data_IF_114323546475
#
_entry.id   IF_114323546475
#
_cell.length_a   1.000
_cell.length_b   1.000
_cell.length_c   1.000
_cell.angle_alpha   90.00
_cell.angle_beta   90.00
_cell.angle_gamma   90.00
#
_symmetry.space_group_name_H-M   'P 1'
#
loop_
_entity.id
_entity.type
_entity.pdbx_description
1 polymer ?
#
# COMPACT_ATOMS: atom_id res chain seq x y z
N UNK A 1 32.50 24.39 -33.72
CA UNK A 1 31.50 24.96 -33.07
C UNK A 1 30.29 23.72 -33.12
N UNK A 2 30.56 23.04 -32.07
CA UNK A 2 29.43 21.98 -32.26
C UNK A 2 28.58 22.18 -30.81
N UNK A 3 27.28 22.40 -30.96
CA UNK A 3 26.32 22.63 -29.52
C UNK A 3 25.80 21.47 -29.41
N UNK A 4 26.46 21.32 -27.99
CA UNK A 4 25.99 20.58 -27.23
C UNK A 4 24.48 20.46 -26.47
N UNK A 5 23.68 19.84 -26.94
CA UNK A 5 22.39 19.74 -26.23
C UNK A 5 22.45 19.00 -25.47
N UNK A 6 22.23 19.67 -24.11
CA UNK A 6 22.24 19.14 -22.82
C UNK A 6 20.29 18.43 -22.87
N UNK A 7 19.80 17.63 -22.27
CA UNK A 7 18.58 17.37 -22.30
C UNK A 7 18.64 17.47 -21.08
N UNK A 8 17.86 18.13 -20.13
CA UNK A 8 17.42 18.35 -18.47
C UNK A 8 16.65 17.39 -18.64
N UNK A 9 16.79 16.09 -17.50
CA UNK A 9 15.82 15.25 -17.49
C UNK A 9 15.43 15.78 -15.82
N UNK A 10 13.89 16.02 -16.09
CA UNK A 10 12.85 16.38 -15.11
C UNK A 10 12.71 15.14 -13.99
N UNK A 11 13.04 14.76 -13.47
CA UNK A 11 12.60 13.34 -12.03
C UNK A 11 11.31 13.74 -11.69
N UNK A 12 10.33 13.51 -11.75
CA UNK A 12 8.74 13.71 -10.88
C UNK A 12 8.98 13.28 -9.51
N UNK A 13 9.70 13.95 -8.60
CA UNK A 13 9.82 13.53 -7.34
C UNK A 13 8.45 13.96 -6.61
N UNK A 14 7.95 13.54 -6.45
CA UNK A 14 6.81 13.65 -5.44
C UNK A 14 6.61 13.40 -3.56
N UNK A 15 7.80 12.18 -3.78
CA UNK A 15 7.96 11.78 -2.15
C UNK A 15 8.99 11.78 -1.68
N UNK A 16 10.36 11.97 -2.09
CA UNK A 16 11.23 12.21 -1.63
C UNK A 16 11.52 13.45 -0.81
N UNK A 17 10.97 13.34 0.31
CA UNK A 17 10.97 14.55 1.35
C UNK A 17 12.24 13.58 2.59
N UNK A 18 12.66 13.96 3.30
CA UNK A 18 13.54 13.70 4.55
C UNK A 18 14.34 12.58 4.17
N UNK A 19 15.68 13.38 4.48
CA UNK A 19 17.20 12.76 4.42
C UNK A 19 18.25 13.22 4.37
N UNK A 20 18.51 13.30 5.80
CA UNK A 20 19.52 14.33 6.06
C UNK A 20 20.44 13.57 6.92
N UNK A 21 21.84 14.27 5.79
CA UNK A 21 22.85 13.58 6.25
C UNK A 21 24.35 15.36 6.01
N UNK A 22 24.43 15.42 7.46
CA UNK A 22 25.45 16.17 7.66
C UNK A 22 26.89 16.03 6.89
N UNK A 23 26.90 17.28 5.95
CA UNK A 23 28.53 17.47 4.99
C UNK A 23 29.04 18.78 5.48
N UNK A 24 30.22 18.66 6.09
CA UNK A 24 31.14 19.58 6.30
C UNK A 24 31.37 20.21 4.98
N UNK A 25 31.30 21.67 4.91
CA UNK A 25 31.33 22.64 3.73
C UNK A 25 33.06 22.68 3.35
N UNK A 26 32.99 22.71 2.14
CA UNK A 26 34.03 23.21 1.45
C UNK A 26 33.61 23.73 -0.39
N UNK A 27 33.02 24.92 -0.40
CA UNK A 27 32.85 25.66 -1.33
C UNK A 27 32.77 24.74 -3.15
N UNK A 28 32.07 25.22 -3.60
CA UNK A 28 31.18 26.14 -5.23
C UNK A 28 30.28 25.84 -6.11
N UNK A 29 29.33 26.51 -6.79
CA UNK A 29 28.64 26.41 -7.29
C UNK A 29 27.15 25.74 -7.33
N UNK A 30 26.19 26.25 -8.57
CA UNK A 30 24.87 26.29 -8.31
C UNK A 30 24.18 26.31 -7.20
N UNK A 31 22.72 26.80 -7.17
CA UNK A 31 22.14 27.70 -5.86
C UNK A 31 20.71 26.72 -5.61
N UNK A 32 21.54 25.27 -5.86
CA UNK A 32 20.80 24.13 -5.21
C UNK A 32 20.19 23.98 -4.00
N UNK A 33 19.02 24.36 -3.70
CA UNK A 33 18.96 24.92 -2.04
C UNK A 33 18.03 25.81 -1.51
N UNK A 34 16.98 25.86 -2.47
CA UNK A 34 15.60 26.29 -2.11
C UNK A 34 14.48 25.68 -2.25
N UNK A 35 14.57 24.29 -2.39
CA UNK A 35 13.51 23.24 -2.59
C UNK A 35 13.49 22.31 -1.13
N UNK A 36 14.27 22.43 -0.14
CA UNK A 36 14.33 21.83 1.14
C UNK A 36 13.95 22.52 2.22
N UNK A 37 13.72 23.98 2.27
CA UNK A 37 13.48 24.65 3.43
C UNK A 37 11.88 24.86 3.62
N UNK A 38 11.09 24.26 2.80
CA UNK A 38 9.93 24.91 2.85
C UNK A 38 8.64 23.57 3.20
N UNK A 39 9.27 22.62 4.03
CA UNK A 39 8.13 21.71 4.43
C UNK A 39 8.17 21.25 6.10
N UNK A 40 9.33 22.20 6.63
CA UNK A 40 9.51 22.06 8.20
C UNK A 40 8.55 22.39 9.59
N UNK A 41 7.29 22.33 8.59
CA UNK A 41 6.42 23.13 9.59
C UNK A 41 5.04 22.23 9.87
N UNK A 42 5.29 21.31 9.02
CA UNK A 42 3.56 20.25 9.13
C UNK A 42 4.36 19.08 9.43
N UNK A 43 3.24 18.51 10.60
CA UNK A 43 3.92 17.33 11.35
C UNK A 43 3.86 15.87 10.33
N UNK A 44 4.95 15.41 10.94
CA UNK A 44 5.47 13.90 10.01
C UNK A 44 3.68 13.53 10.01
N UNK A 45 4.09 12.45 8.67
CA UNK A 45 3.38 12.15 7.59
C UNK A 45 3.34 10.16 8.67
N UNK A 46 2.48 9.73 8.85
CA UNK A 46 2.00 8.52 9.33
C UNK A 46 1.79 7.51 7.93
N UNK A 47 1.04 7.83 7.04
CA UNK A 47 0.86 7.98 5.92
C UNK A 47 -0.41 8.93 5.20
N UNK A 48 0.06 8.41 3.12
CA UNK A 48 -0.29 9.82 2.56
C UNK A 48 -1.11 9.30 1.81
N UNK A 49 -2.50 9.70 1.30
CA UNK A 49 -3.38 8.98 0.44
C UNK A 49 -3.30 10.09 -0.46
N UNK A 50 -3.07 9.60 -1.38
CA UNK A 50 -3.15 10.56 -2.33
C UNK A 50 -4.48 10.23 -3.39
N UNK A 51 -5.33 10.61 -3.81
CA UNK A 51 -6.53 10.40 -4.77
C UNK A 51 -6.69 11.41 -5.81
N UNK A 52 -6.45 10.59 -7.06
CA UNK A 52 -6.70 11.10 -8.63
C UNK A 52 -8.25 11.19 -8.96
N UNK A 53 -8.89 11.85 -9.28
CA UNK A 53 -10.57 11.87 -9.33
C UNK A 53 -10.22 12.02 -11.09
N UNK A 54 -10.92 11.16 -12.09
CA UNK A 54 -10.86 11.20 -13.50
C UNK A 54 -11.60 11.58 -14.05
N UNK A 55 -11.63 13.01 -15.10
CA UNK A 55 -13.13 13.17 -15.88
C UNK A 55 -13.43 12.88 -17.34
N UNK A 56 -14.09 12.70 -17.59
CA UNK A 56 -14.66 12.44 -19.28
C UNK A 56 -13.44 12.99 -20.10
N UNK A 57 -13.60 14.63 -19.77
CA UNK A 57 -12.64 15.48 -20.42
C UNK A 57 -11.31 15.66 -20.32
N UNK A 58 -10.97 14.16 -19.33
CA UNK A 58 -9.84 14.18 -19.35
C UNK A 58 -8.96 15.10 -18.10
N UNK A 59 -9.40 16.05 -17.67
CA UNK A 59 -9.03 16.71 -16.08
C UNK A 59 -9.03 15.72 -15.12
N UNK A 60 -8.33 16.13 -13.91
CA UNK A 60 -8.43 15.44 -12.64
C UNK A 60 -8.72 16.36 -11.34
N UNK A 61 -9.10 15.86 -10.65
CA UNK A 61 -8.92 16.30 -9.31
C UNK A 61 -8.21 15.77 -8.61
N UNK A 62 -6.74 16.30 -8.18
CA UNK A 62 -5.85 15.73 -6.96
C UNK A 62 -7.10 16.36 -6.03
N UNK A 63 -6.20 14.69 -4.88
CA UNK A 63 -6.50 15.44 -3.14
C UNK A 63 -5.26 14.65 -2.80
N UNK A 64 -4.60 15.13 -1.94
CA UNK A 64 -3.58 14.53 -1.33
C UNK A 64 -4.01 14.79 0.42
N UNK A 65 -4.40 13.89 1.00
CA UNK A 65 -4.84 13.40 2.75
C UNK A 65 -3.31 13.10 3.12
N UNK A 66 -2.42 13.72 3.99
CA UNK A 66 -1.54 13.50 4.64
C UNK A 66 -2.24 13.27 6.27
N UNK A 67 -1.72 12.03 7.13
CA UNK A 67 -2.34 11.83 7.92
C UNK A 67 -1.14 11.39 8.61
N UNK A 68 -1.44 12.36 10.03
CA UNK A 68 -0.25 12.31 11.32
C UNK A 68 -1.38 11.45 12.91
N UNK A 69 -0.57 10.18 13.27
CA UNK A 69 -1.37 9.42 14.44
C UNK A 69 -1.42 10.64 15.61
N UNK A 70 -2.07 10.80 16.44
CA UNK A 70 -2.21 11.64 17.95
C UNK A 70 -2.21 10.56 18.98
N UNK A 71 -1.27 9.81 18.97
CA UNK A 71 -1.56 8.22 20.27
C UNK A 71 -1.92 9.17 21.44
N UNK A 72 -1.40 10.53 22.05
CA UNK A 72 -1.19 10.74 23.43
C UNK A 72 -1.86 12.15 23.59
N UNK A 73 -2.46 12.95 23.92
CA UNK A 73 -3.08 14.03 24.58
C UNK A 73 -1.78 15.25 24.16
N UNK A 74 -0.51 14.97 24.45
CA UNK A 74 0.86 16.12 23.80
C UNK A 74 0.43 16.28 22.43
N UNK A 75 0.72 15.00 21.55
CA UNK A 75 0.56 14.91 20.22
C UNK A 75 -0.64 15.68 19.94
N UNK A 76 -2.24 15.34 20.31
CA UNK A 76 -3.08 16.25 20.21
C UNK A 76 -2.83 17.72 20.78
N UNK A 77 -2.10 18.45 21.56
CA UNK A 77 -2.60 19.13 21.95
C UNK A 77 -1.04 20.20 20.49
N UNK A 78 -0.18 19.77 20.47
CA UNK A 78 0.85 19.91 19.76
C UNK A 78 0.39 19.91 18.24
N UNK A 79 -0.41 19.26 18.05
CA UNK A 79 -1.12 19.29 16.64
C UNK A 79 -2.44 20.44 16.29
N UNK A 80 -2.71 20.76 17.46
CA UNK A 80 -4.27 21.62 17.69
C UNK A 80 -3.28 23.08 17.59
N UNK A 81 -2.30 23.07 18.00
CA UNK A 81 -1.27 24.46 17.62
C UNK A 81 -0.08 24.75 16.27
N UNK A 82 -0.11 23.20 15.54
CA UNK A 82 0.37 23.35 14.33
C UNK A 82 -1.11 24.10 13.19
N UNK A 83 -2.56 23.44 13.54
CA UNK A 83 -3.83 24.16 13.11
C UNK A 83 -3.78 25.79 13.52
N UNK A 84 -3.55 26.02 14.58
CA UNK A 84 -3.30 27.39 14.67
C UNK A 84 -2.87 28.26 13.98
N UNK A 85 -1.21 28.00 13.59
CA UNK A 85 -0.60 28.34 12.66
C UNK A 85 -1.20 28.40 11.46
N UNK A 86 -1.43 26.99 11.30
CA UNK A 86 -2.32 26.91 9.99
C UNK A 86 -3.26 27.78 9.78
N UNK A 87 -4.34 28.28 10.74
CA UNK A 87 -5.79 28.91 10.47
C UNK A 87 -4.64 30.42 10.56
N UNK A 88 -4.04 30.90 10.77
CA UNK A 88 -3.77 32.07 11.01
C UNK A 88 -2.84 32.48 9.83
N UNK A 89 -2.03 32.10 9.15
CA UNK A 89 -1.28 32.01 7.63
C UNK A 89 -1.59 31.13 6.31
N UNK A 90 -3.28 30.78 6.50
CA UNK A 90 -3.52 29.79 5.63
C UNK A 90 -3.06 29.87 4.00
N UNK A 91 -3.14 31.18 3.46
CA UNK A 91 -2.78 31.55 2.28
C UNK A 91 -0.73 31.10 2.07
N UNK A 92 -0.36 31.67 2.79
CA UNK A 92 1.20 31.17 2.57
C UNK A 92 1.13 29.79 2.85
N UNK A 93 0.36 28.71 2.99
CA UNK A 93 0.20 27.07 2.95
C UNK A 93 -0.29 26.92 1.27
N UNK A 94 -1.08 27.47 0.94
CA UNK A 94 -1.63 27.25 -0.61
C UNK A 94 -0.72 27.64 -1.53
N UNK A 95 -0.17 28.81 -1.33
CA UNK A 95 0.53 29.51 -2.61
C UNK A 95 1.66 28.58 -2.59
N UNK A 96 1.93 28.24 -1.24
CA UNK A 96 3.42 27.16 -1.39
C UNK A 96 2.98 26.14 -1.98
N UNK A 97 1.80 25.36 -2.38
CA UNK A 97 1.41 24.54 -2.82
C UNK A 97 0.98 24.65 -4.22
N UNK A 98 0.34 25.62 -4.29
CA UNK A 98 0.28 25.87 -5.91
C UNK A 98 1.64 26.11 -6.73
N UNK A 99 2.50 26.91 -6.33
CA UNK A 99 3.92 26.72 -6.95
C UNK A 99 4.06 25.89 -7.02
N UNK A 100 4.42 24.77 -5.93
CA UNK A 100 5.37 23.75 -6.56
C UNK A 100 4.50 22.68 -7.14
N UNK A 101 2.95 22.83 -6.79
CA UNK A 101 1.96 21.72 -7.98
C UNK A 101 2.07 22.58 -9.58
N UNK A 102 1.32 24.11 -9.51
CA UNK A 102 2.60 24.45 -11.40
C UNK A 102 3.24 24.22 -11.82
N UNK A 103 4.39 24.04 -10.70
CA UNK A 103 5.73 23.27 -11.41
C UNK A 103 5.58 22.34 -11.97
N UNK A 104 4.93 21.36 -11.33
CA UNK A 104 4.75 19.58 -12.05
C UNK A 104 4.28 20.20 -13.11
N UNK A 105 2.82 20.79 -12.94
CA UNK A 105 2.07 20.43 -14.16
C UNK A 105 3.06 21.02 -15.08
N UNK A 106 3.40 22.20 -15.31
CA UNK A 106 3.87 22.98 -16.21
C UNK A 106 4.75 21.61 -17.07
N UNK A 107 5.73 20.92 -15.99
CA UNK A 107 7.06 20.08 -16.70
C UNK A 107 6.22 18.85 -17.54
N UNK A 108 4.87 18.17 -16.96
CA UNK A 108 4.29 17.39 -17.68
C UNK A 108 3.73 18.09 -18.63
N UNK A 109 3.11 19.41 -19.16
CA UNK A 109 2.79 20.11 -20.25
C UNK A 109 3.65 20.24 -21.32
N UNK A 110 4.94 20.23 -20.99
CA UNK A 110 6.17 20.27 -21.92
C UNK A 110 6.58 19.37 -22.36
N UNK A 111 6.80 18.02 -21.62
CA UNK A 111 6.77 16.50 -21.80
C UNK A 111 5.95 15.95 -22.89
N UNK A 112 4.63 15.99 -22.27
CA UNK A 112 3.64 15.41 -23.25
C UNK A 112 3.46 16.20 -24.05
N UNK A 113 3.82 17.51 -24.84
CA UNK A 113 3.14 18.20 -25.38
C UNK A 113 1.68 18.86 -25.60
N UNK A 114 1.02 18.51 -23.78
CA UNK A 114 -0.92 19.19 -24.36
C UNK A 114 -1.00 20.13 -23.12
N UNK A 115 -0.93 21.06 -23.70
CA UNK A 115 -1.52 22.51 -22.94
C UNK A 115 -2.14 22.15 -21.32
N UNK A 116 -1.35 21.97 -20.58
CA UNK A 116 -2.00 21.84 -18.89
C UNK A 116 -2.43 23.27 -18.15
N UNK A 117 -3.21 22.38 -17.52
CA UNK A 117 -3.00 24.27 -16.13
C UNK A 117 -3.72 23.70 -14.66
N UNK A 118 -2.67 23.83 -13.60
CA UNK A 118 -3.55 23.90 -12.06
C UNK A 118 -4.21 24.58 -11.69
N UNK A 119 -5.46 24.41 -11.24
CA UNK A 119 -6.79 25.58 -10.46
C UNK A 119 -7.05 25.67 -9.33
N UNK A 120 -7.94 26.08 -8.67
CA UNK A 120 -8.75 25.44 -7.39
C UNK A 120 -7.65 24.77 -6.41
N UNK A 121 -6.81 25.65 -6.18
CA UNK A 121 -5.39 25.58 -4.86
C UNK A 121 -6.67 25.57 -3.38
N UNK A 122 -6.67 24.65 -2.55
CA UNK A 122 -7.31 24.54 -1.60
C UNK A 122 -5.93 23.87 -0.59
N UNK A 123 -6.13 24.11 0.53
CA UNK A 123 -6.10 22.98 2.00
C UNK A 123 -6.57 23.76 3.26
N UNK A 124 -6.83 22.02 3.52
CA UNK A 124 -7.46 22.24 4.90
C UNK A 124 -6.94 21.26 6.00
N UNK A 125 -7.28 21.64 7.03
CA UNK A 125 -6.79 20.24 8.26
C UNK A 125 -7.88 20.52 9.09
N UNK A 126 -8.16 19.08 10.13
CA UNK A 126 -8.97 18.47 10.61
C UNK A 126 -8.52 17.62 11.21
N UNK A 127 -8.67 17.73 12.73
CA UNK A 127 -8.67 16.09 13.57
C UNK A 127 -9.89 15.70 13.73
N UNK A 128 -9.35 14.16 13.47
CA UNK A 128 -10.38 12.96 13.35
C UNK A 128 -10.25 11.99 14.41
N UNK A 129 -11.50 12.37 15.62
CA UNK A 129 -11.47 11.34 16.39
C UNK A 129 -11.08 9.68 16.65
N UNK A 130 -12.38 9.37 15.49
CA UNK A 130 -12.75 7.72 15.40
C UNK A 130 -12.10 7.07 14.08
N UNK A 131 -11.97 5.80 14.09
CA UNK A 131 -11.72 4.84 15.28
C UNK A 131 -10.51 5.40 16.04
N UNK A 132 -9.59 5.55 15.61
CA UNK A 132 -8.20 6.66 16.20
C UNK A 132 -8.18 8.06 16.23
N UNK A 133 -7.54 8.80 17.23
CA UNK A 133 -6.97 10.15 16.66
C UNK A 133 -5.85 10.17 15.62
N UNK A 134 -6.55 11.29 14.50
CA UNK A 134 -5.58 10.81 13.63
C UNK A 134 -5.01 12.86 13.21
N UNK A 135 -4.23 13.57 13.46
CA UNK A 135 -4.30 14.36 12.60
C UNK A 135 -4.10 14.88 10.84
N UNK A 136 -5.24 15.27 10.06
CA UNK A 136 -4.88 15.04 8.99
C UNK A 136 -5.24 16.46 8.36
N UNK A 137 -4.04 16.60 6.98
CA UNK A 137 -4.05 17.94 6.30
C UNK A 137 -4.46 17.34 4.97
N UNK A 138 -5.43 17.88 3.92
CA UNK A 138 -5.71 17.95 3.03
C UNK A 138 -5.51 18.68 2.12
N UNK A 139 -4.46 18.42 0.91
CA UNK A 139 -4.11 19.64 -0.03
C UNK A 139 -4.96 18.90 -1.28
N UNK A 140 -5.39 20.00 -1.81
CA UNK A 140 -6.66 19.50 -3.25
C UNK A 140 -6.58 20.79 -4.42
N UNK A 141 -6.00 20.23 -6.06
CA UNK A 141 -6.27 21.14 -7.21
C UNK A 141 -6.81 20.35 -7.98
N UNK A 142 -7.26 21.02 -9.22
CA UNK A 142 -7.90 20.81 -10.45
C UNK A 142 -6.69 20.73 -11.18
N UNK A 143 -6.15 19.87 -12.32
CA UNK A 143 -5.46 19.56 -13.20
C UNK A 143 -6.37 19.30 -14.70
N UNK A 144 -6.49 20.41 -15.25
CA UNK A 144 -6.71 20.37 -16.78
C UNK A 144 -6.33 19.69 -17.44
N UNK A 145 -6.82 18.38 -18.75
CA UNK A 145 -6.15 17.68 -19.19
C UNK A 145 -4.95 17.07 -19.14
N UNK A 146 -5.25 16.61 -17.63
CA UNK A 146 -4.51 15.35 -17.42
C UNK A 146 -4.10 14.20 -17.77
N UNK A 147 -4.96 13.23 -17.81
CA UNK A 147 -4.96 12.08 -18.82
C UNK A 147 -5.07 12.67 -20.41
N UNK A 148 -4.47 11.49 -21.17
CA UNK A 148 -4.88 11.67 -22.51
C UNK A 148 -6.30 10.81 -22.96
N UNK A 149 -7.33 11.59 -23.74
CA UNK A 149 -8.39 11.60 -24.68
C UNK A 149 -8.43 10.98 -25.74
N UNK A 150 -9.40 9.69 -25.88
CA UNK A 150 -9.10 9.24 -27.61
C UNK A 150 -10.00 8.78 -28.12
N UNK A 151 -10.98 9.61 -28.62
CA UNK A 151 -12.20 9.23 -28.30
C UNK A 151 -13.10 8.87 -27.20
N UNK A 152 -13.43 7.67 -26.47
CA UNK A 152 -14.38 7.22 -25.43
C UNK A 152 -13.12 6.64 -24.81
N UNK A 153 -11.85 6.56 -25.22
CA UNK A 153 -10.46 6.23 -23.85
C UNK A 153 -10.45 7.30 -23.30
N UNK A 154 -10.02 7.47 -22.22
CA UNK A 154 -9.64 8.20 -21.17
C UNK A 154 -7.88 7.15 -20.79
N UNK A 155 -7.04 7.93 -20.52
CA UNK A 155 -5.62 7.04 -20.61
C UNK A 155 -4.97 7.92 -20.10
N UNK A 156 -4.11 7.24 -18.46
CA UNK A 156 -3.80 8.16 -17.83
C UNK A 156 -2.54 7.14 -17.98
N UNK A 157 -0.57 7.94 -17.65
CA UNK A 157 0.50 7.56 -17.01
C UNK A 157 1.18 8.29 -17.68
N UNK A 158 1.35 9.13 -18.76
CA UNK A 158 2.52 9.74 -19.64
C UNK A 158 3.04 10.95 -18.66
N UNK A 159 2.16 11.57 -17.55
CA UNK A 159 2.41 12.56 -16.82
C UNK A 159 3.42 12.12 -15.54
N UNK A 160 3.30 10.71 -15.48
CA UNK A 160 4.42 10.43 -14.19
C UNK A 160 5.92 10.50 -15.03
N UNK A 161 6.10 10.88 -15.90
CA UNK A 161 7.50 11.60 -16.98
C UNK A 161 8.92 11.11 -15.92
N UNK A 162 9.52 10.26 -15.61
CA UNK A 162 10.52 9.71 -14.67
C UNK A 162 9.82 9.01 -13.13
N UNK A 163 9.19 8.68 -13.32
CA UNK A 163 7.69 7.72 -12.69
C UNK A 163 7.04 8.28 -11.43
N UNK A 164 6.98 7.53 -9.93
CA UNK A 164 6.10 8.18 -9.46
C UNK A 164 6.64 7.24 -7.90
N UNK A 165 6.80 7.83 -6.85
CA UNK A 165 6.84 6.66 -4.94
C UNK A 165 5.73 6.78 -3.94
N UNK A 166 5.60 6.03 -3.67
CA UNK A 166 4.92 5.77 -2.41
C UNK A 166 5.56 5.24 -1.40
N UNK A 167 5.59 5.81 -0.08
CA UNK A 167 6.42 4.98 1.00
C UNK A 167 5.58 3.85 1.69
N UNK A 168 6.14 3.57 3.03
CA UNK A 168 5.77 2.87 3.67
C UNK A 168 4.07 3.02 3.97
N UNK A 169 3.61 2.18 3.84
CA UNK A 169 1.81 2.96 3.88
C UNK A 169 1.09 3.99 3.13
N UNK A 170 1.54 4.53 2.51
CA UNK A 170 1.21 5.44 1.44
C UNK A 170 0.28 4.75 0.63
N UNK A 171 -0.86 5.03 0.10
CA UNK A 171 -1.75 4.74 -1.03
C UNK A 171 -2.15 6.02 -2.22
N UNK A 172 -2.04 5.28 -3.14
CA UNK A 172 -2.61 5.52 -4.46
C UNK A 172 -3.94 5.22 -4.47
N UNK A 173 -5.17 5.89 -5.13
CA UNK A 173 -6.36 5.44 -5.76
C UNK A 173 -6.89 6.36 -6.60
N UNK A 174 -6.58 5.88 -8.06
CA UNK A 174 -7.11 6.34 -9.50
C UNK A 174 -8.61 6.05 -9.29
N UNK A 175 -9.20 6.84 -9.53
CA UNK A 175 -10.38 7.02 -9.79
C UNK A 175 -11.14 6.83 -11.27
N UNK A 176 -11.80 6.29 -11.66
CA UNK A 176 -12.09 6.45 -13.17
C UNK A 176 -13.34 7.93 -13.49
N UNK A 177 -13.45 8.27 -14.68
CA UNK A 177 -14.62 9.05 -14.99
C UNK A 177 -16.01 8.21 -14.50
N UNK A 178 -17.26 8.82 -14.58
CA UNK A 178 -18.43 8.63 -13.88
C UNK A 178 -19.06 7.44 -15.28
N UNK A 179 -19.14 6.20 -14.81
CA UNK A 179 -19.49 5.13 -16.04
C UNK A 179 -18.62 4.16 -16.88
N UNK A 180 -17.46 4.67 -16.74
CA UNK A 180 -15.95 3.92 -16.81
C UNK A 180 -15.48 2.81 -16.28
N UNK A 181 -14.35 2.21 -16.41
CA UNK A 181 -13.89 1.12 -16.14
C UNK A 181 -12.56 0.85 -16.25
N UNK A 182 -11.63 0.58 -15.72
CA UNK A 182 -10.08 0.16 -16.18
C UNK A 182 -10.11 -1.27 -17.16
N UNK A 183 -9.43 -1.23 -17.95
CA UNK A 183 -9.35 -2.25 -19.29
C UNK A 183 -8.34 -2.64 -18.70
N UNK A 184 -6.85 -1.88 -18.56
CA UNK A 184 -5.79 -1.89 -18.63
C UNK A 184 -5.02 -1.25 -16.86
N UNK A 185 -3.98 -1.83 -16.15
CA UNK A 185 -3.25 -0.84 -15.52
C UNK A 185 -1.63 -1.50 -15.38
N UNK A 186 -1.28 -0.64 -15.32
CA UNK A 186 0.46 -0.67 -15.21
C UNK A 186 1.38 0.01 -14.68
N UNK A 187 1.93 -0.65 -13.59
CA UNK A 187 1.45 -2.04 -13.01
C UNK A 187 0.34 -2.57 -12.60
N UNK A 188 0.12 -3.99 -12.60
CA UNK A 188 -1.01 -4.22 -12.23
C UNK A 188 -1.40 -3.60 -10.61
N UNK A 189 -2.69 -3.28 -10.43
CA UNK A 189 -2.92 -2.51 -9.09
C UNK A 189 -3.53 -3.91 -7.95
N UNK A 190 -3.03 -3.13 -6.64
CA UNK A 190 -2.56 -4.22 -5.41
C UNK A 190 -4.43 -4.27 -4.96
N UNK A 191 -5.04 -3.06 -5.12
CA UNK A 191 -6.80 -3.47 -4.71
C UNK A 191 -7.29 -2.60 -6.05
N UNK A 192 -8.69 -3.08 -5.97
CA UNK A 192 -9.79 -2.73 -7.22
C UNK A 192 -10.77 -2.45 -6.31
N UNK A 193 -11.69 -1.11 -5.51
CA UNK A 193 -12.48 -0.82 -4.43
C UNK A 193 -13.64 -0.32 -5.68
N UNK A 194 -14.78 -1.09 -5.63
CA UNK A 194 -15.79 -0.61 -6.58
C UNK A 194 -15.40 -0.82 -8.32
N UNK A 195 -14.72 0.36 -8.33
CA UNK A 195 -13.93 1.11 -10.28
C UNK A 195 -12.95 1.60 -9.91
N UNK A 196 -12.30 2.09 -8.27
CA UNK A 196 -11.12 2.63 -7.79
C UNK A 196 -9.84 1.76 -8.21
N UNK A 197 -8.83 1.86 -8.81
CA UNK A 197 -7.88 1.47 -9.12
C UNK A 197 -7.18 1.83 -7.98
N UNK A 198 -6.42 1.10 -6.89
CA UNK A 198 -5.41 1.39 -5.97
C UNK A 198 -4.06 0.44 -5.89
N UNK A 199 -3.17 1.58 -5.55
CA UNK A 199 -1.42 1.13 -5.24
C UNK A 199 -1.59 1.63 -4.05
N UNK A 200 -0.68 0.88 -3.20
CA UNK A 200 0.29 0.79 -2.11
C UNK A 200 1.72 0.89 -1.91
N UNK A 201 1.94 1.39 -1.15
CA UNK A 201 3.58 1.71 -0.84
C UNK A 201 4.47 0.69 0.51
N UNK A 202 5.27 0.55 0.08
CA UNK A 202 6.20 1.19 -0.46
C UNK A 202 6.77 0.21 -1.78
N UNK A 203 6.73 1.51 -2.77
CA UNK A 203 6.78 1.27 -4.33
C UNK A 203 7.50 2.62 -4.88
N UNK A 204 8.15 1.91 -6.13
CA UNK A 204 8.69 2.84 -7.34
C UNK A 204 8.42 2.72 -8.78
N UNK A 205 7.44 3.20 -8.79
CA UNK A 205 7.08 2.95 -10.79
C UNK A 205 7.92 3.34 -11.22
N UNK A 206 8.55 3.03 -12.54
CA UNK A 206 9.13 3.01 -13.53
C UNK A 206 8.06 4.30 -14.36
N UNK A 207 8.96 4.54 -15.09
CA UNK A 207 8.68 6.20 -15.94
C UNK A 207 7.21 5.63 -16.31
N UNK A 208 6.56 6.94 -16.60
CA UNK A 208 5.30 6.87 -17.29
C UNK A 208 4.41 5.83 -16.12
N UNK A 209 4.44 5.15 -14.96
CA UNK A 209 3.52 4.46 -14.30
C UNK A 209 3.77 5.52 -12.61
N UNK A 210 2.33 5.33 -12.39
CA UNK A 210 1.44 3.99 -12.66
C UNK A 210 0.46 4.88 -13.78
N UNK A 211 0.18 4.04 -14.12
CA UNK A 211 -0.71 4.20 -15.57
C UNK A 211 -1.81 2.96 -15.59
N UNK A 212 -3.25 3.53 -16.07
CA UNK A 212 -4.70 3.23 -16.10
C UNK A 212 -5.17 3.33 -17.46
N UNK A 213 -5.90 2.76 -18.06
CA UNK A 213 -6.86 2.67 -19.62
C UNK A 213 -8.33 2.20 -18.83
N UNK A 214 -8.88 3.64 -19.48
CA UNK A 214 -10.37 3.78 -18.86
C UNK A 214 -11.24 3.39 -19.84
N UNK A 215 -12.76 3.00 -20.61
CA UNK A 215 -13.18 2.73 -21.19
C UNK A 215 -14.50 2.54 -20.58
N UNK A 216 -15.55 3.20 -21.26
CA UNK A 216 -16.83 2.92 -20.28
C UNK A 216 -17.46 1.85 -19.95
N UNK A 217 -18.41 1.77 -19.28
CA UNK A 217 -18.87 0.60 -19.19
C UNK A 217 -19.53 0.15 -19.97
N UNK A 218 -19.43 -0.98 -21.07
CA UNK A 218 -20.54 -1.49 -21.28
C UNK A 218 -21.77 -1.69 -21.01
N UNK A 219 -22.66 -0.98 -21.30
CA UNK A 219 -23.81 -0.79 -20.89
C UNK A 219 -24.71 -2.07 -21.66
N UNK A 220 -25.12 -2.73 -19.96
CA UNK A 220 -25.46 -4.11 -20.53
C UNK A 220 -26.98 -3.97 -20.80
N UNK A 221 -27.11 -4.26 -21.77
CA UNK A 221 -28.52 -4.35 -22.63
C UNK A 221 -28.93 -5.97 -22.54
N UNK A 222 -29.24 -6.07 -21.15
CA UNK A 222 -29.75 -7.25 -20.58
C UNK A 222 -30.79 -7.60 -21.03
N UNK A 223 -30.79 -8.13 -22.59
CA UNK A 223 -31.89 -8.74 -23.27
C UNK A 223 -32.57 -9.83 -22.78
N UNK A 224 -32.42 -10.06 -21.16
CA UNK A 224 -33.13 -11.50 -20.52
C UNK A 224 -34.57 -11.24 -20.51
N UNK A 225 -35.02 -11.50 -21.90
CA UNK A 225 -36.26 -11.38 -21.68
C UNK A 225 -36.77 -12.46 -22.97
N UNK A 226 -35.88 -13.38 -23.59
CA UNK A 226 -35.68 -14.57 -24.35
C UNK A 226 -35.16 -15.43 -23.81
N UNK A 227 -35.37 -15.77 -22.94
CA UNK A 227 -34.57 -17.44 -22.07
C UNK A 227 -35.93 -17.73 -21.45
N UNK A 228 -37.10 -17.53 -21.32
CA UNK A 228 -38.38 -18.41 -21.15
C UNK A 228 -39.55 -19.13 -22.07
N UNK A 229 -38.80 -19.05 -23.49
CA UNK A 229 -39.90 -19.80 -24.32
C UNK A 229 -39.07 -21.38 -24.53
N UNK A 230 -38.29 -22.22 -23.58
CA UNK A 230 -37.90 -23.54 -23.80
C UNK A 230 -38.22 -24.17 -22.56
N UNK A 231 -39.56 -24.01 -21.89
CA UNK A 231 -40.11 -25.17 -21.36
C UNK A 231 -41.38 -25.68 -22.21
N UNK A 232 -41.54 -27.32 -22.41
CA UNK A 232 -42.60 -27.84 -23.33
C UNK A 232 -43.96 -27.66 -23.00
N UNK A 233 -44.13 -27.36 -24.19
CA UNK A 233 -45.91 -27.70 -24.17
C UNK A 233 -46.22 -28.62 -23.10
N UNK A 234 -47.16 -28.76 -22.16
CA UNK A 234 -48.30 -29.02 -21.77
C UNK A 234 -48.99 -28.66 -21.71
N UNK A 235 -50.32 -29.09 -22.27
CA UNK A 235 -51.75 -28.81 -22.59
C UNK A 235 -52.43 -28.87 -21.43
N UNK A 236 -52.71 -27.96 -20.76
CA UNK A 236 -53.63 -28.08 -19.29
C UNK A 236 -55.23 -26.98 -19.78
N UNK A 237 -56.04 -28.02 -19.78
CA UNK A 237 -57.37 -27.72 -19.95
C UNK A 237 -57.82 -26.20 -19.53
N UNK A 238 -59.37 -25.78 -19.53
CA UNK A 238 -59.99 -24.47 -18.75
C UNK A 238 -60.10 -25.14 -17.49
N UNK A 239 -59.57 -23.53 -16.98
CA UNK A 239 -60.24 -24.01 -15.20
C UNK A 239 -59.40 -23.11 -14.11
N UNK A 240 -59.60 -21.86 -13.44
CA UNK A 240 -59.66 -21.50 -11.91
C UNK A 240 -58.05 -21.35 -11.49
N UNK A 241 -58.11 -19.78 -12.20
CA UNK A 241 -56.90 -18.92 -11.60
C UNK A 241 -56.85 -18.52 -10.08
N UNK A 242 -55.89 -17.79 -9.65
CA UNK A 242 -56.01 -17.19 -8.18
C UNK A 242 -56.10 -18.05 -7.10
N UNK A 243 -55.36 -18.50 -6.62
CA UNK A 243 -55.00 -19.09 -4.97
C UNK A 243 -53.97 -18.66 -4.85
N UNK A 244 -52.84 -19.84 -5.58
CA UNK A 244 -51.44 -20.45 -5.16
C UNK A 244 -50.53 -18.78 -4.40
N UNK A 245 -50.89 -17.84 -4.73
CA UNK A 245 -49.50 -16.70 -4.26
C UNK A 245 -49.73 -16.61 -3.06
N UNK A 246 -50.87 -16.86 -2.05
CA UNK A 246 -50.94 -16.58 -0.45
C UNK A 246 -50.62 -17.32 0.13
N UNK A 247 -50.08 -19.10 -0.54
CA UNK A 247 -49.36 -19.71 0.20
C UNK A 247 -48.08 -19.70 1.04
N UNK A 248 -47.60 -19.20 -0.29
CA UNK A 248 -45.77 -18.56 -0.17
C UNK A 248 -45.84 -18.26 0.70
N UNK A 249 -46.42 -16.78 1.56
CA UNK A 249 -46.12 -15.96 1.84
C UNK A 249 -46.33 -16.68 3.71
N UNK A 250 -46.76 -17.21 3.93
CA UNK A 250 -47.15 -18.07 5.66
C UNK A 250 -46.09 -18.89 5.82
N UNK A 251 -45.97 -19.39 4.35
CA UNK A 251 -44.70 -20.50 4.95
C UNK A 251 -43.34 -19.74 5.45
N UNK A 252 -43.12 -18.93 4.65
CA UNK A 252 -41.76 -18.19 5.16
C UNK A 252 -41.80 -17.26 6.49
N UNK A 253 -42.90 -16.77 7.03
CA UNK A 253 -43.23 -16.20 7.88
C UNK A 253 -43.40 -17.28 9.61
N UNK A 254 -43.63 -18.40 9.47
CA UNK A 254 -43.29 -19.50 9.66
C UNK A 254 -41.90 -20.46 10.63
N UNK A 255 -41.08 -20.06 9.20
CA UNK A 255 -40.16 -21.03 9.81
C UNK A 255 -38.95 -20.14 10.58
N UNK A 256 -39.25 -18.57 10.59
CA UNK A 256 -38.55 -18.01 11.48
C UNK A 256 -38.61 -18.18 12.70
N UNK A 257 -39.85 -18.14 13.38
CA UNK A 257 -40.03 -18.43 14.88
C UNK A 257 -39.89 -19.57 15.48
N UNK A 258 -38.89 -21.11 14.91
CA UNK A 258 -38.87 -22.01 15.51
C UNK A 258 -37.09 -21.84 15.60
N UNK A 259 -36.92 -21.17 15.28
CA UNK A 259 -35.15 -21.00 15.31
C UNK A 259 -34.54 -20.58 16.60
N UNK A 260 -35.15 -19.40 16.82
CA UNK A 260 -35.49 -18.98 18.25
C UNK A 260 -35.50 -19.94 20.08
N UNK A 261 -35.63 -21.18 19.88
CA UNK A 261 -36.26 -21.84 20.90
C UNK A 261 -35.65 -22.78 21.58
N UNK A 262 -34.08 -23.08 21.49
CA UNK A 262 -33.06 -23.93 21.63
C UNK A 262 -31.88 -23.57 21.78
N UNK A 263 -31.18 -22.90 22.85
CA UNK A 263 -30.41 -22.53 23.13
C UNK A 263 -30.25 -22.38 24.88
N UNK A 264 -29.89 -23.18 25.30
CA UNK A 264 -29.93 -23.03 26.46
C UNK A 264 -30.07 -24.89 27.60
N UNK A 265 -29.81 -24.76 28.74
CA UNK A 265 -29.31 -26.11 29.51
C UNK A 265 -28.11 -27.08 29.16
N UNK A 266 -26.84 -27.29 29.56
CA UNK A 266 -26.17 -26.88 31.06
C UNK A 266 -24.83 -26.60 30.92
N UNK A 267 -24.43 -25.90 31.59
CA UNK A 267 -23.52 -25.43 32.77
C UNK A 267 -22.94 -26.89 33.52
N UNK A 268 -21.51 -27.05 33.96
CA UNK A 268 -21.28 -27.24 35.31
C UNK A 268 -19.45 -27.08 35.71
N UNK A 269 -18.77 -25.90 36.48
CA UNK A 269 -17.48 -25.80 36.85
C UNK A 269 -16.66 -27.01 37.80
N UNK A 270 -15.19 -27.04 37.13
CA UNK A 270 -14.15 -27.00 38.16
C UNK A 270 -13.10 -27.69 37.39
N UNK A 271 -12.10 -27.45 37.92
CA UNK A 271 -11.21 -26.43 39.16
C UNK A 271 -9.95 -26.05 39.06
N UNK A 272 -9.53 -25.36 39.96
CA UNK A 272 -8.08 -24.41 39.68
C UNK A 272 -7.07 -25.59 40.72
N UNK A 273 -6.17 -26.05 40.54
CA UNK A 273 -4.35 -25.16 41.52
C UNK A 273 -3.20 -26.27 40.94
N UNK A 274 -2.36 -25.53 40.85
CA UNK A 274 -0.91 -25.65 40.84
C UNK A 274 -0.19 -26.19 39.95
N UNK A 275 1.27 -25.29 39.59
CA UNK A 275 2.26 -25.35 39.39
C UNK A 275 3.18 -27.34 39.38
N UNK A 276 4.14 -27.03 38.46
CA UNK A 276 5.38 -27.82 38.72
C UNK A 276 5.55 -28.99 37.90
N UNK A 277 6.34 -28.74 36.49
CA UNK A 277 7.48 -29.93 36.50
C UNK A 277 7.53 -30.92 36.19
N UNK A 278 8.87 -31.29 35.51
CA UNK A 278 9.62 -32.29 34.86
C UNK A 278 9.13 -33.54 33.94
N UNK A 279 9.29 -33.51 32.50
CA UNK A 279 10.47 -34.33 31.55
C UNK A 279 10.04 -35.88 31.98
N UNK A 280 9.76 -36.39 30.49
CA UNK A 280 10.25 -37.15 30.25
C UNK A 280 10.42 -38.10 29.14
N UNK A 281 11.17 -38.08 27.60
CA UNK A 281 10.87 -39.30 26.78
C UNK A 281 9.73 -39.95 25.65
N UNK A 282 10.30 -40.39 24.26
CA UNK A 282 9.79 -41.17 23.59
C UNK A 282 8.34 -41.80 23.01
N UNK A 283 8.92 -41.35 21.51
CA UNK A 283 9.74 -42.22 20.68
C UNK A 283 9.32 -42.01 19.35
N UNK A 284 9.96 -42.04 18.50
CA UNK A 284 9.95 -42.23 16.83
C UNK A 284 8.89 -43.42 16.50
N UNK A 285 8.50 -43.69 15.24
CA UNK A 285 9.00 -43.03 13.65
C UNK A 285 8.13 -42.94 12.66
N UNK A 286 8.57 -42.30 11.37
CA UNK A 286 8.28 -42.37 9.99
C UNK A 286 6.72 -42.57 9.61
N UNK A 287 6.32 -42.45 8.38
CA UNK A 287 7.02 -42.74 6.66
C UNK A 287 6.70 -42.29 5.55
N UNK A 288 7.08 -42.52 4.61
CA UNK A 288 6.98 -42.02 3.30
C UNK A 288 5.73 -41.40 2.84
N UNK A 289 5.98 -40.65 1.27
CA UNK A 289 7.12 -40.70 0.31
C UNK A 289 6.67 -40.26 -1.39
N UNK A 290 7.49 -39.70 -1.82
CA UNK A 290 7.36 -39.71 -3.18
C UNK A 290 6.83 -38.22 -3.71
N UNK A 291 7.20 -37.84 -5.01
CA UNK A 291 7.95 -38.06 -6.44
C UNK A 291 7.76 -36.70 -7.47
N UNK A 292 8.43 -36.50 -8.28
CA UNK A 292 9.74 -36.48 -9.06
C UNK A 292 10.36 -35.43 -9.16
N UNK A 293 11.80 -34.84 -9.69
CA UNK A 293 13.20 -35.62 -9.94
C UNK A 293 13.05 -35.29 -11.54
N UNK A 294 14.65 -34.76 -11.91
CA UNK A 294 15.71 -34.45 -13.31
C UNK A 294 16.53 -33.54 -12.88
N UNK A 295 17.86 -33.80 -12.08
CA UNK A 295 18.80 -34.28 -12.81
C UNK A 295 19.63 -33.80 -13.94
N UNK A 296 21.04 -33.77 -13.92
CA UNK A 296 22.20 -33.70 -13.09
C UNK A 296 23.28 -32.54 -13.15
N UNK A 297 24.14 -32.71 -12.59
CA UNK A 297 25.67 -33.66 -12.89
C UNK A 297 26.50 -33.69 -11.69
N UNK A 298 27.35 -34.55 -11.47
CA UNK A 298 28.55 -34.99 -10.68
C UNK A 298 30.17 -34.52 -10.68
N UNK A 299 30.65 -34.76 -9.89
CA UNK A 299 30.64 -35.69 -8.47
C UNK A 299 31.84 -35.66 -7.56
N UNK A 300 32.70 -35.47 -6.54
CA UNK A 300 33.38 -36.27 -5.50
C UNK A 300 33.94 -35.92 -4.37
N UNK A 301 33.18 -36.47 -2.92
CA UNK A 301 33.81 -37.37 -1.83
C UNK A 301 34.88 -36.03 -1.32
N UNK A 302 35.09 -36.17 0.21
CA UNK A 302 35.26 -36.87 1.06
C UNK A 302 34.69 -36.71 2.80
N UNK A 303 34.14 -37.20 3.30
CA UNK A 303 34.41 -37.73 4.79
C UNK A 303 34.97 -36.44 5.75
N UNK A 304 33.62 -36.00 6.69
CA UNK A 304 33.49 -36.31 8.16
C UNK A 304 34.45 -35.36 9.22
N UNK A 305 33.23 -35.37 9.79
CA UNK A 305 33.87 -34.77 11.52
C UNK A 305 34.50 -33.31 11.85
N UNK A 306 33.75 -32.89 12.21
CA UNK A 306 34.34 -31.57 13.00
C UNK A 306 33.26 -29.92 12.89
N UNK A 307 32.30 -30.39 13.73
CA UNK A 307 31.10 -29.04 13.89
C UNK A 307 31.54 -27.57 13.68
N UNK A 308 31.85 -27.50 12.51
CA UNK A 308 31.71 -25.54 12.75
C UNK A 308 30.89 -25.88 10.73
N UNK A 309 29.22 -25.25 10.36
CA UNK A 309 29.00 -25.09 9.79
C UNK A 309 30.33 -24.28 8.64
N UNK A 310 30.34 -24.70 7.05
CA UNK A 310 31.03 -24.54 6.45
C UNK A 310 29.97 -23.29 5.97
N UNK A 311 30.67 -21.61 4.98
CA UNK A 311 29.81 -20.74 5.18
C UNK A 311 28.99 -20.87 4.00
N UNK A 312 29.37 -22.20 2.55
CA UNK A 312 28.95 -22.58 1.77
C UNK A 312 27.00 -23.05 2.22
N UNK A 313 26.66 -23.44 3.09
CA UNK A 313 25.37 -23.87 3.78
C UNK A 313 24.81 -23.21 4.93
N UNK A 314 24.86 -21.69 5.31
CA UNK A 314 24.37 -21.07 5.84
C UNK A 314 23.19 -20.58 4.98
N UNK A 315 22.02 -20.59 5.94
CA UNK A 315 20.71 -20.15 5.21
C UNK A 315 20.64 -18.69 5.61
N UNK A 316 20.02 -17.82 4.91
CA UNK A 316 20.16 -16.46 4.92
C UNK A 316 19.48 -16.31 6.27
N UNK A 317 18.87 -17.13 7.14
CA UNK A 317 18.78 -16.60 8.73
C UNK A 317 19.60 -16.42 9.33
N UNK A 318 20.56 -17.86 9.13
CA UNK A 318 22.00 -17.65 10.07
C UNK A 318 22.84 -16.78 10.26
N UNK A 319 22.60 -16.23 8.42
CA UNK A 319 23.90 -15.29 8.35
C UNK A 319 23.45 -13.80 8.80
N UNK A 320 22.31 -13.40 9.00
CA UNK A 320 21.72 -12.45 10.02
C UNK A 320 21.74 -13.01 11.23
N UNK A 321 21.68 -14.04 11.71
CA UNK A 321 21.77 -14.53 13.19
C UNK A 321 23.17 -14.02 13.69
N UNK A 322 23.90 -14.78 13.14
CA UNK A 322 25.32 -14.46 12.98
C UNK A 322 26.58 -13.41 13.01
N UNK A 323 25.40 -12.29 12.09
CA UNK A 323 25.67 -11.17 12.26
C UNK A 323 25.23 -10.12 13.18
N UNK A 324 24.12 -10.17 13.71
CA UNK A 324 23.50 -9.87 15.05
C UNK A 324 24.64 -10.22 16.71
N UNK A 325 24.19 -11.11 16.64
CA UNK A 325 25.06 -12.07 17.34
C UNK A 325 26.58 -10.94 17.70
N UNK A 326 27.29 -10.99 16.53
CA UNK A 326 28.77 -10.46 16.49
C UNK A 326 28.53 -9.27 16.85
N UNK A 327 27.29 -8.16 16.46
CA UNK A 327 27.72 -7.07 16.82
C UNK A 327 26.72 -6.64 18.58
N UNK A 328 26.29 -7.71 19.17
CA UNK A 328 26.14 -7.46 20.31
C UNK A 328 24.73 -7.60 20.33
N UNK A 329 23.94 -8.34 19.34
CA UNK A 329 22.40 -8.70 19.66
C UNK A 329 21.60 -7.91 19.10
N UNK A 330 22.57 -6.54 18.54
CA UNK A 330 21.34 -5.64 18.03
C UNK A 330 21.89 -4.72 16.97
N UNK A 331 21.53 -4.59 15.61
CA UNK A 331 21.88 -3.69 14.49
C UNK A 331 20.76 -3.23 13.85
N UNK A 332 20.85 -1.80 12.69
CA UNK A 332 20.20 -1.46 12.26
C UNK A 332 19.76 -2.01 10.98
N UNK A 333 18.71 -2.27 10.70
CA UNK A 333 18.20 -2.99 9.65
C UNK A 333 18.98 -2.76 8.09
N UNK A 334 19.47 -1.36 7.87
CA UNK A 334 20.02 -0.72 6.68
C UNK A 334 21.70 -1.35 6.64
N UNK A 335 22.21 -1.08 7.84
CA UNK A 335 23.56 -1.82 8.33
C UNK A 335 23.32 -3.67 7.98
N UNK A 336 23.19 -3.44 8.37
CA UNK A 336 22.42 -5.45 7.82
C UNK A 336 22.67 -5.62 6.13
N UNK A 337 21.68 -4.68 5.51
CA UNK A 337 21.91 -4.57 4.02
C UNK A 337 23.16 -4.58 3.42
N UNK A 338 23.94 -3.09 4.18
CA UNK A 338 25.12 -3.05 3.30
C UNK A 338 25.98 -4.08 3.86
N UNK A 339 26.54 -4.75 5.16
CA UNK A 339 27.26 -5.73 5.37
C UNK A 339 27.39 -6.91 5.17
N UNK A 340 26.03 -7.72 4.65
CA UNK A 340 25.98 -8.76 3.83
C UNK A 340 25.72 -8.63 2.11
N UNK A 341 25.96 -7.42 1.76
CA UNK A 341 25.89 -6.89 0.50
C UNK A 341 24.52 -7.31 -0.23
N UNK A 342 23.19 -7.32 0.64
CA UNK A 342 21.97 -7.49 0.00
C UNK A 342 21.10 -6.06 -0.51
N UNK A 343 20.44 -6.38 -0.92
CA UNK A 343 19.42 -5.41 -1.43
C UNK A 343 18.09 -5.10 -0.47
N UNK A 344 18.05 -4.25 0.09
CA UNK A 344 17.03 -3.54 1.25
C UNK A 344 15.52 -4.66 1.06
N UNK A 345 15.72 -4.65 -0.10
CA UNK A 345 13.94 -6.02 -0.35
C UNK A 345 14.43 -7.60 0.57
N UNK A 346 15.66 -7.85 -0.02
CA UNK A 346 16.21 -9.04 0.44
C UNK A 346 16.10 -8.99 1.96
N UNK A 347 16.89 -8.21 2.70
CA UNK A 347 17.17 -7.58 3.92
C UNK A 347 15.62 -7.89 4.71
N UNK A 348 14.97 -6.82 3.93
CA UNK A 348 13.53 -6.75 4.71
C UNK A 348 12.96 -8.08 4.39
N UNK A 349 12.84 -9.00 3.61
CA UNK A 349 12.26 -10.00 3.20
C UNK A 349 12.82 -11.06 4.46
N UNK A 350 13.83 -11.35 4.79
CA UNK A 350 14.54 -12.33 5.65
C UNK A 350 14.17 -11.87 7.15
N UNK A 351 14.56 -10.60 7.05
CA UNK A 351 14.48 -9.59 9.11
C UNK A 351 12.93 -10.50 9.23
N UNK A 352 11.48 -9.26 8.05
CA UNK A 352 10.52 -9.87 8.55
C UNK A 352 10.13 -11.26 8.71
N UNK A 353 10.62 -12.11 7.77
CA UNK A 353 9.95 -13.60 8.31
C UNK A 353 10.86 -14.04 9.79
N UNK A 354 12.34 -13.75 9.88
CA UNK A 354 12.89 -14.33 11.13
C UNK A 354 11.78 -13.49 12.31
N UNK A 355 11.59 -12.70 12.55
CA UNK A 355 10.36 -11.57 13.14
C UNK A 355 8.90 -12.25 13.44
N UNK A 356 8.50 -12.69 12.44
CA UNK A 356 7.15 -13.64 11.95
C UNK A 356 7.74 -15.02 13.03
N UNK A 357 8.74 -15.52 12.50
CA UNK A 357 9.15 -16.77 13.67
C UNK A 357 9.80 -16.98 15.25
N UNK A 358 9.81 -16.19 15.42
CA UNK A 358 9.99 -14.92 16.68
C UNK A 358 11.47 -15.43 17.01
N UNK A 359 12.62 -15.27 16.22
CA UNK A 359 13.62 -14.81 16.51
C UNK A 359 14.33 -13.82 16.53
N UNK A 360 14.01 -12.82 15.98
CA UNK A 360 14.14 -11.28 15.87
C UNK A 360 13.16 -10.35 16.43
N UNK A 361 13.44 -9.64 16.98
CA UNK A 361 12.35 -8.17 17.31
C UNK A 361 12.41 -7.12 16.74
N UNK A 362 11.70 -5.98 16.17
CA UNK A 362 12.11 -4.99 14.96
C UNK A 362 11.62 -3.55 15.32
N UNK A 363 12.24 -3.27 16.25
CA UNK A 363 12.10 -2.20 17.07
C UNK A 363 12.36 -0.56 15.87
N UNK A 364 11.69 -0.08 15.53
CA UNK A 364 11.46 1.23 14.44
C UNK A 364 12.17 2.21 15.58
N UNK A 365 13.27 2.95 15.61
CA UNK A 365 13.81 3.63 15.88
C UNK A 365 13.51 4.93 15.45
N UNK A 366 12.80 6.02 15.23
CA UNK A 366 12.47 7.43 13.83
C UNK A 366 11.92 6.52 12.71
N UNK A 367 13.71 6.54 11.76
CA UNK A 367 13.17 6.31 10.13
C UNK A 367 13.72 4.71 10.23
N UNK A 368 14.61 4.67 11.17
CA UNK A 368 15.28 3.11 11.07
C UNK A 368 14.96 1.96 11.76
N UNK A 369 14.72 0.89 11.02
CA UNK A 369 14.33 -0.16 12.16
C UNK A 369 15.79 -0.72 12.40
N UNK A 370 15.61 -0.99 13.91
CA UNK A 370 16.72 -1.23 14.67
C UNK A 370 16.32 -2.94 14.79
N UNK A 371 16.97 -3.98 14.31
CA UNK A 371 16.72 -5.69 14.79
C UNK A 371 17.53 -5.96 16.16
N UNK A 372 16.55 -6.17 16.63
CA UNK A 372 17.10 -6.85 18.45
C UNK A 372 16.98 -8.73 18.64
N UNK A 373 17.92 -9.35 18.30
CA UNK A 373 18.01 -11.06 18.12
C UNK A 373 17.16 -11.28 19.63
N UNK A 374 16.45 -12.55 19.41
CA UNK A 374 16.01 -12.62 20.78
C UNK A 374 16.58 -13.87 21.24
N UNK A 375 17.60 -14.17 22.13
CA UNK A 375 18.06 -15.56 22.98
C UNK A 375 16.75 -16.74 23.31
N UNK A 376 16.80 -18.13 22.73
CA UNK A 376 15.96 -18.87 23.04
C UNK A 376 16.41 -18.87 24.27
N UNK A 377 14.66 -18.50 25.48
CA UNK A 377 14.54 -19.17 26.42
C UNK A 377 14.71 -20.79 26.66
N UNK A 378 15.57 -21.97 27.14
CA UNK A 378 16.22 -22.85 27.09
C UNK A 378 15.68 -23.34 28.59
#
# INVERSE_FOLDING_TARGET
>A
MRVTTERVVAVLVVASIFSSVPIETSAASVPDGAAQTAVQDVPTADTTVTRIEVADDGSARWSVTVRTRLENDTDVADYEAFQDRFRADREAYADRFERRMTGVVSSASDATSRNMTATEFRVRTSIQELPRRWGVVTYSFTWTNFAAVDGETVVVGDVFEGGFYLDDGDRLQLVPPAEYVATSTSPPSDEVDDTTVIWIGPDNFATQQPAARFEPAEANDGSDRSRLDSVGSVIVDDGLATVIVVAAVVLVAGGVSLARRRDDIDLIPSRRSSAAAAVESADRPTDTDGETADDADAEQSSESIGQMPSPDLATDDDRVRALLEHNGGRMRQAAIADELEWSASKTSRVVSRMADEGAVEKLRIGRENVIDLLEDDD
#
